data_IF_237095417780
#
_entry.id   IF_237095417780
#
_cell.length_a   1.000
_cell.length_b   1.000
_cell.length_c   1.000
_cell.angle_alpha   90.00
_cell.angle_beta   90.00
_cell.angle_gamma   90.00
#
_symmetry.space_group_name_H-M   'P 1'
#
loop_
_entity.id
_entity.type
_entity.pdbx_description
1 polymer ?
#
# COMPACT_ATOMS: atom_id res chain seq x y z
N UNK A 1 26.01 13.90 16.15
CA UNK A 1 25.47 12.93 15.61
C UNK A 1 26.62 13.00 15.01
N UNK A 2 27.22 13.43 13.98
CA UNK A 2 28.79 13.36 13.63
C UNK A 2 29.45 12.58 13.95
N UNK A 3 30.12 12.18 15.32
CA UNK A 3 30.65 11.63 16.05
C UNK A 3 30.42 10.33 15.83
N UNK A 4 29.34 9.40 15.36
CA UNK A 4 29.13 7.76 14.94
C UNK A 4 29.28 7.89 13.64
N UNK A 5 29.46 8.77 12.69
CA UNK A 5 29.74 8.34 11.63
C UNK A 5 31.47 8.48 11.37
N UNK A 6 31.74 9.46 11.96
CA UNK A 6 33.62 9.55 12.34
C UNK A 6 33.99 8.41 13.01
N UNK A 7 33.56 7.92 14.14
CA UNK A 7 33.98 6.90 14.52
C UNK A 7 33.66 5.26 14.03
N UNK A 8 32.69 5.14 12.96
CA UNK A 8 32.65 3.86 12.55
C UNK A 8 33.40 4.29 11.03
N UNK A 9 34.18 4.92 10.84
CA UNK A 9 35.31 5.47 9.91
C UNK A 9 36.86 5.35 10.68
N UNK A 10 36.73 5.60 11.29
CA UNK A 10 37.89 5.34 12.70
C UNK A 10 37.90 4.10 12.71
N UNK A 11 36.78 3.27 12.91
CA UNK A 11 36.88 1.61 13.01
C UNK A 11 37.28 1.25 11.87
N UNK A 12 36.81 1.26 10.71
CA UNK A 12 36.83 1.16 9.89
C UNK A 12 38.91 0.80 9.15
N UNK A 13 38.99 2.02 9.56
CA UNK A 13 40.89 1.94 9.39
C UNK A 13 41.66 0.76 10.34
N UNK A 14 40.98 0.57 11.77
CA UNK A 14 41.38 -0.41 12.59
C UNK A 14 41.22 -1.88 12.01
N UNK A 15 40.13 -2.43 11.41
CA UNK A 15 39.13 -3.59 11.47
C UNK A 15 39.38 -3.98 10.03
N UNK A 16 40.47 -4.34 9.57
CA UNK A 16 40.74 -4.48 7.61
C UNK A 16 40.03 -5.59 7.28
N UNK A 17 39.67 -6.31 8.20
CA UNK A 17 38.77 -7.44 7.53
C UNK A 17 37.18 -6.99 7.58
N UNK A 18 36.70 -6.21 8.66
CA UNK A 18 35.32 -5.55 8.47
C UNK A 18 35.31 -4.18 7.68
N UNK A 19 36.39 -3.52 7.36
CA UNK A 19 36.33 -2.44 6.89
C UNK A 19 35.19 -1.79 5.92
N UNK A 20 34.99 -2.30 5.18
CA UNK A 20 33.59 -2.60 3.75
C UNK A 20 32.55 -2.28 5.00
N UNK A 21 32.04 -3.04 6.04
CA UNK A 21 31.04 -2.94 6.88
C UNK A 21 31.03 -2.15 7.56
N UNK A 22 31.91 -1.52 8.45
CA UNK A 22 31.97 -0.21 8.84
C UNK A 22 31.64 1.21 8.11
N UNK A 23 32.48 0.99 6.62
CA UNK A 23 31.89 2.18 6.53
C UNK A 23 30.44 1.84 5.23
N UNK A 24 29.93 1.02 5.24
CA UNK A 24 28.68 1.12 5.04
C UNK A 24 27.40 1.60 6.31
N UNK A 25 28.01 1.54 7.48
CA UNK A 25 27.51 2.11 8.58
C UNK A 25 27.88 3.68 8.94
N UNK A 26 29.07 4.08 8.25
CA UNK A 26 29.22 5.03 8.31
C UNK A 26 28.73 5.62 7.14
N UNK A 27 28.07 5.53 6.26
CA UNK A 27 27.35 6.01 5.31
C UNK A 27 25.85 6.14 5.63
N UNK A 28 25.62 4.94 6.14
CA UNK A 28 23.92 5.40 7.39
C UNK A 28 23.88 6.36 7.83
N UNK A 29 24.99 6.74 8.61
CA UNK A 29 25.16 7.49 9.68
C UNK A 29 25.08 9.32 9.24
N UNK A 30 25.76 9.36 8.31
CA UNK A 30 25.98 10.06 7.28
C UNK A 30 24.44 10.25 6.98
N UNK A 31 23.24 9.86 6.10
CA UNK A 31 22.37 9.35 5.58
C UNK A 31 21.43 9.89 6.42
N UNK A 32 21.44 9.76 7.68
CA UNK A 32 20.47 10.06 8.80
C UNK A 32 20.91 11.49 9.30
N UNK A 33 21.78 11.80 9.00
CA UNK A 33 22.34 13.68 8.87
C UNK A 33 21.94 14.26 7.66
N UNK A 34 20.96 13.70 6.89
CA UNK A 34 20.95 13.90 5.39
C UNK A 34 22.10 14.33 4.49
N UNK A 35 23.25 14.16 4.76
CA UNK A 35 24.60 14.67 4.41
C UNK A 35 25.06 13.62 3.19
N UNK A 36 24.49 13.93 2.32
CA UNK A 36 24.25 13.20 0.79
C UNK A 36 25.55 13.03 0.24
N UNK A 37 26.21 14.51 0.04
CA UNK A 37 27.23 14.52 -0.63
C UNK A 37 28.90 13.57 0.23
N UNK A 38 28.18 13.51 1.56
CA UNK A 38 29.34 12.49 2.71
C UNK A 38 28.90 10.73 2.49
N UNK A 39 27.84 10.81 2.18
CA UNK A 39 27.22 8.94 1.78
C UNK A 39 28.30 9.03 0.79
N UNK A 40 27.99 9.79 -0.09
CA UNK A 40 28.87 9.16 -1.56
C UNK A 40 30.13 8.99 -1.69
N UNK A 41 30.61 10.11 -0.72
CA UNK A 41 32.45 10.08 -0.64
C UNK A 41 32.61 8.91 0.10
N UNK A 42 31.84 8.57 1.56
CA UNK A 42 32.44 7.02 2.17
C UNK A 42 32.17 5.68 0.66
N UNK A 43 31.15 5.82 0.31
CA UNK A 43 30.52 4.40 -0.54
C UNK A 43 31.99 4.34 -1.79
N UNK A 44 31.84 5.79 -2.46
CA UNK A 44 33.42 5.81 -3.34
C UNK A 44 34.40 4.90 -2.29
N UNK A 45 34.51 4.74 -1.38
CA UNK A 45 36.22 3.99 -0.63
C UNK A 45 35.67 2.50 -0.64
N UNK A 46 34.55 1.64 -1.01
CA UNK A 46 33.88 1.08 -0.64
C UNK A 46 34.33 -0.33 -1.96
N UNK A 47 34.64 -1.48 -1.35
CA UNK A 47 34.89 -2.19 -2.38
C UNK A 47 33.74 -3.61 -2.74
N UNK A 48 33.05 -2.67 -3.57
CA UNK A 48 31.44 -3.51 -3.45
C UNK A 48 31.80 -5.32 -3.66
N UNK A 49 33.15 -6.00 -3.99
CA UNK A 49 33.37 -7.44 -3.97
C UNK A 49 33.66 -8.21 -2.63
N UNK A 50 33.91 -6.98 -1.94
CA UNK A 50 34.32 -8.01 -0.61
C UNK A 50 32.47 -7.48 0.17
N UNK A 51 31.64 -7.39 -0.06
CA UNK A 51 30.44 -6.71 0.51
C UNK A 51 29.33 -8.71 -0.13
N UNK A 52 28.82 -8.67 1.24
CA UNK A 52 27.84 -9.82 1.17
C UNK A 52 26.32 -9.45 0.01
N UNK A 53 26.05 -10.38 -0.11
CA UNK A 53 24.58 -9.82 -0.90
C UNK A 53 23.81 -8.89 -0.16
N UNK A 54 23.51 -9.06 1.39
CA UNK A 54 22.71 -7.78 1.78
C UNK A 54 23.35 -6.87 2.23
N UNK A 55 24.62 -6.57 2.11
CA UNK A 55 25.32 -5.20 1.86
C UNK A 55 25.77 -4.28 0.61
N UNK A 56 25.68 -5.39 0.19
CA UNK A 56 25.62 -4.76 -1.96
C UNK A 56 24.66 -4.38 -2.00
N UNK A 57 22.89 -4.61 -1.39
CA UNK A 57 21.42 -4.68 -1.24
C UNK A 57 22.20 -2.63 -0.31
N UNK A 58 22.25 -2.98 0.69
CA UNK A 58 22.08 -1.52 1.27
C UNK A 58 23.07 -0.49 0.77
N UNK A 59 24.04 -1.12 0.27
CA UNK A 59 25.42 -0.05 -0.40
C UNK A 59 24.10 0.78 -1.61
N UNK A 60 23.47 -0.17 -2.91
CA UNK A 60 22.40 0.06 -3.84
C UNK A 60 21.82 1.08 -3.01
N UNK A 61 21.01 1.10 -1.86
CA UNK A 61 19.88 1.58 -1.53
C UNK A 61 20.46 2.76 -1.37
N UNK A 62 21.65 2.96 -0.44
CA UNK A 62 21.92 4.04 -0.12
C UNK A 62 22.68 4.96 -1.03
N UNK A 63 23.56 4.44 -2.44
CA UNK A 63 23.38 4.95 -3.52
C UNK A 63 22.36 5.97 -4.07
N UNK A 64 21.33 5.05 -4.30
CA UNK A 64 19.94 5.31 -4.88
C UNK A 64 19.62 6.57 -4.37
N UNK A 65 19.57 6.70 -2.54
CA UNK A 65 19.04 7.68 -1.93
C UNK A 65 19.52 9.05 -2.24
N UNK A 66 21.26 8.99 -2.72
CA UNK A 66 21.93 10.12 -2.81
C UNK A 66 21.96 10.61 -3.99
N UNK A 67 21.84 9.21 -5.30
CA UNK A 67 21.41 9.84 -6.59
C UNK A 67 20.06 10.75 -6.62
N UNK A 68 18.91 10.80 -5.96
CA UNK A 68 17.92 11.04 -5.87
C UNK A 68 17.81 12.49 -5.07
N UNK A 69 19.09 12.50 -4.28
CA UNK A 69 18.92 14.23 -3.64
C UNK A 69 19.77 14.64 -4.60
N UNK A 70 20.35 14.46 -5.66
CA UNK A 70 21.01 15.13 -6.88
C UNK A 70 20.58 15.34 -7.70
N UNK A 71 19.12 15.22 -7.96
CA UNK A 71 18.59 14.64 -9.19
C UNK A 71 18.70 14.11 -10.44
N UNK A 72 19.45 12.96 -9.73
CA UNK A 72 19.77 12.01 -10.92
C UNK A 72 19.11 10.87 -10.97
N UNK A 73 17.74 10.94 -11.22
CA UNK A 73 16.66 10.02 -10.88
C UNK A 73 16.68 9.03 -11.88
N UNK A 74 16.92 8.70 -12.92
CA UNK A 74 17.31 8.02 -13.61
C UNK A 74 18.16 6.97 -13.45
N UNK A 75 19.50 7.72 -12.65
CA UNK A 75 20.44 6.28 -12.41
C UNK A 75 20.66 5.76 -10.97
N UNK A 76 18.84 6.49 -9.97
CA UNK A 76 18.96 5.81 -9.17
C UNK A 76 17.80 4.59 -9.33
N UNK A 77 16.67 4.95 -10.34
CA UNK A 77 15.74 4.29 -10.80
C UNK A 77 16.54 2.47 -11.19
N UNK A 78 17.69 2.55 -11.98
CA UNK A 78 19.01 1.61 -12.14
C UNK A 78 18.73 0.54 -11.03
N UNK A 79 19.08 1.27 -10.11
CA UNK A 79 19.62 0.39 -8.67
C UNK A 79 18.22 0.37 -7.84
N UNK A 80 16.72 0.47 -8.32
CA UNK A 80 15.61 0.40 -7.63
C UNK A 80 15.21 -0.70 -8.61
N UNK A 81 15.44 -1.30 -9.62
CA UNK A 81 15.00 -2.49 -10.33
C UNK A 81 14.95 -3.62 -9.55
N UNK A 82 15.41 -4.03 -8.72
CA UNK A 82 15.35 -5.29 -7.59
C UNK A 82 14.18 -6.02 -7.49
N UNK A 83 14.22 -7.27 -8.09
CA UNK A 83 13.02 -8.15 -7.59
C UNK A 83 12.65 -7.91 -6.64
N UNK A 84 11.05 -7.86 -5.62
CA UNK A 84 10.86 -7.66 -4.20
C UNK A 84 10.88 -8.89 -3.85
N UNK A 85 10.69 -10.07 -4.35
CA UNK A 85 11.70 -11.33 -3.72
C UNK A 85 13.16 -11.74 -3.21
N UNK A 86 13.51 -10.93 -3.71
CA UNK A 86 15.59 -10.53 -3.18
C UNK A 86 15.77 -9.20 -2.11
N UNK A 87 14.73 -8.37 -2.24
CA UNK A 87 14.48 -7.30 -1.08
C UNK A 87 14.44 -7.97 0.31
N UNK A 88 15.60 -8.20 1.30
CA UNK A 88 15.53 -8.05 2.48
C UNK A 88 14.31 -7.64 3.36
N UNK A 89 13.18 -7.79 4.18
CA UNK A 89 12.21 -7.33 5.11
C UNK A 89 12.55 -5.93 5.64
N UNK A 90 12.90 -6.24 6.24
CA UNK A 90 13.55 -4.98 6.74
C UNK A 90 13.51 -3.70 5.89
N UNK A 91 14.15 -4.04 4.86
CA UNK A 91 14.32 -2.83 3.59
C UNK A 91 13.15 -2.75 3.31
N UNK A 92 12.52 -3.12 3.25
CA UNK A 92 11.53 -3.46 2.14
C UNK A 92 10.56 -1.54 1.90
N UNK A 93 10.15 -1.13 3.01
CA UNK A 93 9.68 -0.06 3.08
C UNK A 93 10.76 0.75 2.07
N UNK A 94 11.92 1.08 3.35
CA UNK A 94 12.67 2.09 2.01
C UNK A 94 12.94 1.98 0.87
N UNK A 95 13.04 0.80 0.37
CA UNK A 95 13.15 0.07 -1.06
C UNK A 95 11.92 0.88 -2.03
N UNK A 96 10.81 0.69 -1.32
CA UNK A 96 9.55 0.55 -2.26
C UNK A 96 9.45 2.06 -2.43
N UNK A 97 10.15 3.08 -0.95
CA UNK A 97 10.02 4.73 -0.79
C UNK A 97 10.61 4.93 -1.88
N UNK A 98 12.26 4.98 -2.00
CA UNK A 98 13.16 5.04 -2.76
C UNK A 98 12.32 5.09 -4.30
N UNK A 99 12.43 3.81 -4.76
CA UNK A 99 11.38 3.52 -5.69
C UNK A 99 10.47 4.67 -6.43
N UNK A 100 9.11 4.56 -5.34
CA UNK A 100 8.29 5.37 -5.71
C UNK A 100 9.07 6.88 -6.33
N UNK A 101 9.56 7.55 -5.36
CA UNK A 101 10.38 8.94 -5.20
C UNK A 101 10.84 9.09 -6.72
N UNK A 102 11.74 7.95 -7.00
CA UNK A 102 12.67 7.65 -8.74
C UNK A 102 12.06 8.06 -9.69
N UNK A 103 10.52 6.70 -9.44
CA UNK A 103 9.57 6.34 -10.81
C UNK A 103 8.76 8.06 -10.62
N UNK A 104 8.57 8.81 -9.72
CA UNK A 104 7.57 9.83 -10.06
C UNK A 104 8.98 11.15 -10.60
N UNK A 105 9.94 11.12 -10.06
CA UNK A 105 10.79 11.90 -10.86
C UNK A 105 11.18 11.87 -12.22
N UNK A 106 10.82 10.76 -12.65
CA UNK A 106 11.44 10.49 -13.98
C UNK A 106 9.85 10.72 -14.53
N UNK A 107 8.65 10.71 -14.14
CA UNK A 107 7.51 11.26 -14.65
C UNK A 107 6.99 10.28 -15.11
N UNK A 108 6.84 8.71 -14.67
CA UNK A 108 6.40 7.16 -14.58
C UNK A 108 5.56 7.60 -13.50
N UNK A 109 4.72 8.70 -13.49
CA UNK A 109 3.24 9.00 -12.43
C UNK A 109 2.71 7.17 -11.91
N UNK A 110 1.76 6.97 -13.24
CA UNK A 110 0.85 5.47 -12.40
C UNK A 110 1.62 4.14 -11.87
N UNK A 111 3.31 4.07 -12.51
CA UNK A 111 4.12 3.19 -11.41
C UNK A 111 4.75 3.60 -10.29
N UNK A 112 4.76 4.74 -10.03
CA UNK A 112 5.05 5.15 -8.79
C UNK A 112 3.96 5.13 -8.00
N UNK A 113 2.62 5.22 -8.48
CA UNK A 113 1.44 5.24 -7.61
C UNK A 113 1.30 3.89 -7.26
N UNK A 114 1.53 2.73 -8.04
CA UNK A 114 1.52 1.42 -7.81
C UNK A 114 2.41 0.97 -7.01
N UNK A 115 3.37 1.55 -7.03
CA UNK A 115 4.93 1.21 -5.85
C UNK A 115 4.00 1.84 -4.32
N UNK A 116 3.37 2.65 -4.90
CA UNK A 116 3.22 3.37 -3.38
C UNK A 116 2.30 2.74 -2.80
N UNK A 117 1.15 2.16 -3.14
CA UNK A 117 0.02 1.37 -2.92
C UNK A 117 0.58 -0.13 -2.44
N UNK A 118 1.60 -0.26 -2.23
CA UNK A 118 2.65 -1.70 -2.26
C UNK A 118 3.24 -1.27 -1.30
N UNK A 119 3.76 -0.11 -1.19
CA UNK A 119 3.78 0.74 0.44
C UNK A 119 3.02 0.42 1.53
N UNK A 120 2.10 0.40 1.41
CA UNK A 120 1.15 0.63 3.25
C UNK A 120 1.50 -0.63 3.24
N UNK A 121 1.91 -1.59 2.87
CA UNK A 121 1.86 -3.00 3.93
C UNK A 121 2.79 -2.95 4.60
N UNK A 122 4.15 -2.07 4.45
CA UNK A 122 5.19 -2.02 5.41
C UNK A 122 5.60 -0.92 6.13
N UNK A 123 4.06 0.19 6.29
CA UNK A 123 3.87 1.09 7.21
C UNK A 123 3.29 0.72 8.15
N UNK A 124 3.81 1.76 9.32
CA UNK A 124 3.03 2.13 10.36
C UNK A 124 1.80 2.85 9.93
N UNK A 125 1.03 2.86 10.94
CA UNK A 125 -0.12 3.67 10.97
C UNK A 125 -0.16 5.59 10.68
N UNK A 126 0.62 5.59 11.21
CA UNK A 126 1.18 7.17 11.21
C UNK A 126 2.06 7.55 10.10
N UNK A 127 2.81 6.64 9.56
CA UNK A 127 3.16 6.43 7.71
C UNK A 127 2.17 6.45 7.09
N UNK A 128 1.44 5.74 7.04
CA UNK A 128 0.35 5.48 5.88
C UNK A 128 -0.03 7.08 5.74
N UNK A 129 -0.36 7.54 7.02
CA UNK A 129 -1.50 8.98 6.44
C UNK A 129 -0.60 9.86 5.43
N UNK A 130 0.56 10.20 5.62
CA UNK A 130 1.51 10.83 4.91
C UNK A 130 1.85 9.93 3.62
N UNK A 131 2.06 8.50 3.33
CA UNK A 131 2.00 7.86 2.15
C UNK A 131 0.66 7.99 1.36
N UNK A 132 -0.62 7.93 2.15
CA UNK A 132 -2.03 8.37 1.53
C UNK A 132 -1.96 9.94 0.89
N UNK A 133 -1.47 10.81 1.35
CA UNK A 133 -1.36 12.05 0.32
C UNK A 133 -0.66 12.61 -0.48
N UNK A 134 0.52 11.57 -0.38
CA UNK A 134 1.62 11.90 -1.86
C UNK A 134 1.10 11.02 -2.27
N UNK A 135 0.38 9.67 -2.18
CA UNK A 135 -0.66 9.46 -3.29
C UNK A 135 -1.64 9.27 -4.01
N UNK A 136 -2.51 10.30 -3.30
CA UNK A 136 -3.25 11.71 -4.10
C UNK A 136 -2.92 12.26 -4.52
N UNK A 137 -1.80 13.00 -4.22
CA UNK A 137 -0.89 14.36 -4.86
C UNK A 137 -0.69 13.70 -6.36
N UNK A 138 0.10 12.20 -6.38
CA UNK A 138 0.66 11.70 -7.40
C UNK A 138 -0.61 11.56 -8.42
N UNK A 139 -1.57 10.86 -7.95
CA UNK A 139 -2.60 10.44 -8.53
C UNK A 139 -3.45 11.71 -9.59
N UNK A 140 -3.22 12.52 -8.76
CA UNK A 140 -4.25 14.08 -9.36
C UNK A 140 -3.15 14.19 -10.78
N UNK A 141 -1.96 14.32 -10.94
CA UNK A 141 -1.07 14.14 -11.63
C UNK A 141 -1.22 13.57 -13.08
N UNK A 142 -1.94 12.31 -12.41
CA UNK A 142 -1.87 10.98 -13.58
C UNK A 142 -3.08 11.71 -14.81
N UNK A 143 -2.95 12.01 -16.03
CA UNK A 143 -3.92 12.44 -16.75
C UNK A 143 -5.22 12.01 -16.42
N UNK A 144 -6.30 11.97 -16.77
CA UNK A 144 -7.67 11.41 -16.67
C UNK A 144 -7.67 10.08 -17.63
N UNK A 145 -7.12 9.99 -18.91
CA UNK A 145 -7.54 9.23 -19.55
C UNK A 145 -6.62 7.72 -19.37
N UNK A 146 -5.33 8.24 -18.72
CA UNK A 146 -4.29 7.15 -18.76
C UNK A 146 -4.89 6.27 -17.34
N UNK A 147 -5.51 7.37 -16.35
CA UNK A 147 -5.86 6.59 -14.81
C UNK A 147 -7.40 5.58 -15.64
N UNK A 148 -8.45 6.43 -16.63
CA UNK A 148 -9.52 4.88 -16.61
C UNK A 148 -9.02 3.88 -17.71
N UNK A 149 -7.76 3.93 -18.26
CA UNK A 149 -7.16 2.74 -18.92
C UNK A 149 -6.78 1.88 -17.77
N UNK A 150 -5.76 2.37 -17.21
CA UNK A 150 -5.32 1.60 -16.06
C UNK A 150 -6.58 0.82 -15.21
N UNK A 151 -7.62 1.47 -14.68
CA UNK A 151 -8.99 1.27 -13.85
C UNK A 151 -9.60 -0.13 -14.91
N UNK A 152 -9.29 0.27 -15.97
CA UNK A 152 -10.00 -0.81 -16.78
C UNK A 152 -9.06 -2.40 -17.10
N UNK A 153 -8.26 -2.39 -16.86
CA UNK A 153 -7.01 -3.28 -16.75
C UNK A 153 -7.20 -4.07 -15.46
N UNK A 154 -7.60 -3.66 -14.41
CA UNK A 154 -7.62 -4.53 -12.89
C UNK A 154 -8.77 -5.24 -13.02
N UNK A 155 -8.87 -6.00 -12.17
CA UNK A 155 -10.01 -7.18 -11.85
C UNK A 155 -11.28 -6.39 -10.93
N UNK A 156 -12.21 -7.01 -10.50
CA UNK A 156 -12.74 -6.47 -9.83
C UNK A 156 -12.19 -6.08 -8.27
N UNK A 157 -11.37 -7.23 -7.60
CA UNK A 157 -11.52 -7.56 -6.70
C UNK A 157 -9.56 -6.92 -6.29
N UNK A 158 -9.45 -6.07 -7.39
CA UNK A 158 -7.94 -5.41 -7.15
C UNK A 158 -7.85 -4.57 -6.00
N UNK A 159 -6.31 -4.57 -5.22
CA UNK A 159 -6.48 -3.68 -4.42
C UNK A 159 -6.07 -2.14 -4.85
N UNK A 160 -5.51 -1.90 -6.23
CA UNK A 160 -5.15 -0.45 -6.53
C UNK A 160 -6.25 -0.15 -7.17
N UNK A 161 -7.53 -1.04 -7.24
CA UNK A 161 -8.52 -0.15 -7.71
C UNK A 161 -9.17 0.78 -7.52
N UNK A 162 -9.78 0.76 -5.66
CA UNK A 162 -10.40 1.94 -4.77
C UNK A 162 -9.72 3.14 -4.85
N UNK A 163 -8.40 3.26 -5.05
CA UNK A 163 -7.23 4.39 -5.56
C UNK A 163 -7.89 4.96 -6.46
N UNK A 164 -7.47 4.15 -7.36
CA UNK A 164 -7.81 4.86 -8.68
C UNK A 164 -9.52 5.55 -8.54
N UNK A 165 -10.04 4.64 -8.70
CA UNK A 165 -11.80 5.02 -8.43
C UNK A 165 -11.82 6.12 -7.30
N UNK A 166 -11.75 6.43 -6.22
CA UNK A 166 -11.57 7.54 -5.42
C UNK A 166 -10.70 9.00 -6.29
N UNK A 167 -9.59 8.60 -7.08
CA UNK A 167 -9.06 9.51 -7.78
C UNK A 167 -9.64 10.12 -9.25
N UNK A 168 -10.20 9.33 -9.62
CA UNK A 168 -11.04 9.76 -10.56
C UNK A 168 -12.69 10.54 -10.02
N UNK A 169 -13.20 10.17 -8.90
CA UNK A 169 -14.78 10.72 -8.29
C UNK A 169 -14.32 11.85 -7.81
N UNK A 170 -12.78 11.91 -6.99
CA UNK A 170 -11.87 13.47 -6.99
C UNK A 170 -12.65 14.42 -7.98
N UNK A 171 -12.20 14.17 -9.27
CA UNK A 171 -12.29 15.08 -10.68
C UNK A 171 -13.99 15.05 -11.21
N UNK A 172 -14.61 14.82 -10.44
CA UNK A 172 -16.04 14.35 -10.86
C UNK A 172 -16.71 13.36 -11.45
N UNK A 173 -15.64 12.48 -11.82
CA UNK A 173 -16.02 11.30 -12.99
C UNK A 173 -16.78 10.28 -12.07
N UNK A 174 -17.66 9.36 -12.21
CA UNK A 174 -18.17 8.28 -11.67
C UNK A 174 -17.79 6.83 -12.29
N UNK A 175 -16.64 6.24 -12.20
CA UNK A 175 -16.43 5.36 -13.08
C UNK A 175 -17.43 4.25 -12.78
N UNK A 176 -18.19 3.33 -14.10
CA UNK A 176 -18.92 2.30 -13.35
C UNK A 176 -18.11 1.39 -12.47
N UNK A 177 -19.04 0.80 -11.40
CA UNK A 177 -18.72 0.07 -10.92
C UNK A 177 -18.10 -1.42 -11.19
N UNK A 178 -17.00 -1.69 -11.31
CA UNK A 178 -16.72 -3.48 -11.85
C UNK A 178 -18.24 -4.41 -11.54
N UNK A 179 -19.01 -4.92 -12.61
CA UNK A 179 -20.03 -5.57 -11.70
C UNK A 179 -19.25 -6.67 -11.12
N UNK A 180 -20.00 -7.27 -9.72
CA UNK A 180 -18.81 -8.24 -8.84
C UNK A 180 -19.67 -9.46 -9.77
N UNK A 181 -18.73 -10.16 -10.38
CA UNK A 181 -19.02 -11.38 -11.46
C UNK A 181 -19.52 -12.72 -9.91
N UNK A 182 -20.77 -12.22 -9.66
CA UNK A 182 -21.61 -13.77 -9.51
C UNK A 182 -20.90 -14.69 -9.84
N UNK A 183 -20.43 -15.63 -8.21
CA UNK A 183 -20.09 -16.78 -8.98
C UNK A 183 -20.85 -18.35 -8.93
N UNK A 184 -21.79 -18.09 -9.12
CA UNK A 184 -22.99 -19.38 -8.95
C UNK A 184 -23.97 -18.45 -9.42
N UNK A 185 -24.98 -19.39 -10.97
CA UNK A 185 -25.84 -18.78 -11.30
C UNK A 185 -27.13 -18.75 -11.16
N UNK A 186 -28.04 -18.30 -10.67
CA UNK A 186 -29.30 -18.20 -9.71
C UNK A 186 -30.47 -18.02 -10.74
N UNK A 187 -31.46 -18.91 -10.98
CA UNK A 187 -32.77 -18.73 -11.36
C UNK A 187 -33.72 -18.15 -12.27
N UNK A 188 -32.88 -16.59 -12.30
CA UNK A 188 -33.54 -15.36 -13.67
C UNK A 188 -32.57 -15.13 -14.63
N UNK A 189 -32.66 -15.49 -15.72
CA UNK A 189 -32.17 -15.61 -17.22
C UNK A 189 -31.90 -14.10 -17.57
N UNK A 190 -31.24 -13.18 -17.43
CA UNK A 190 -31.18 -11.66 -18.09
C UNK A 190 -30.60 -11.80 -19.33
N UNK A 191 -31.05 -10.62 -20.42
CA UNK A 191 -30.52 -10.52 -21.70
C UNK A 191 -28.89 -10.39 -21.60
N UNK A 192 -27.82 -10.10 -21.88
CA UNK A 192 -26.90 -9.33 -22.20
C UNK A 192 -27.20 -8.62 -23.62
N UNK A 193 -26.31 -7.51 -23.72
CA UNK A 193 -26.23 -6.07 -24.56
C UNK A 193 -25.91 -6.69 -26.15
N UNK A 194 -25.38 -8.07 -25.82
CA UNK A 194 -25.26 -9.57 -27.44
C UNK A 194 -26.14 -9.76 -27.69
N UNK A 195 -27.57 -9.98 -27.04
CA UNK A 195 -28.34 -11.07 -27.09
C UNK A 195 -28.17 -12.14 -26.47
N UNK A 196 -27.03 -12.55 -25.65
CA UNK A 196 -26.62 -13.83 -24.74
C UNK A 196 -27.32 -13.51 -23.43
N UNK A 197 -28.18 -14.91 -23.56
CA UNK A 197 -28.64 -15.21 -21.62
C UNK A 197 -27.77 -15.46 -20.61
N UNK A 198 -27.70 -14.76 -19.73
CA UNK A 198 -26.83 -15.08 -18.75
C UNK A 198 -27.65 -15.18 -17.57
N UNK A 199 -27.52 -16.23 -16.63
CA UNK A 199 -28.22 -16.61 -15.38
C UNK A 199 -27.52 -15.30 -14.45
N UNK A 200 -28.57 -14.44 -14.10
CA UNK A 200 -28.33 -13.62 -12.77
C UNK A 200 -27.15 -14.63 -11.25
N UNK A 201 -26.41 -14.00 -11.24
CA UNK A 201 -25.43 -14.97 -10.27
C UNK A 201 -25.51 -14.44 -8.93
N UNK A 202 -25.52 -15.39 -8.09
CA UNK A 202 -25.31 -14.84 -6.47
C UNK A 202 -23.77 -14.74 -6.46
N UNK A 203 -23.81 -14.02 -5.17
CA UNK A 203 -21.95 -13.55 -5.21
C UNK A 203 -22.75 -14.18 -3.32
N UNK A 204 -22.22 -15.58 -3.15
CA UNK A 204 -21.78 -16.16 -1.68
C UNK A 204 -21.02 -15.02 -0.98
N UNK A 205 -21.74 -14.68 0.00
CA UNK A 205 -21.56 -13.65 0.89
C UNK A 205 -20.24 -14.43 1.73
N UNK A 206 -19.49 -13.65 1.89
CA UNK A 206 -18.39 -13.95 2.82
C UNK A 206 -18.96 -13.67 4.42
N UNK A 207 -18.47 -13.85 5.94
CA UNK A 207 -18.67 -13.16 6.64
C UNK A 207 -18.88 -12.19 6.74
N UNK A 208 -19.72 -11.33 6.55
CA UNK A 208 -20.39 -9.91 7.16
C UNK A 208 -19.93 -9.06 8.80
N UNK A 209 -19.52 -8.87 8.91
CA UNK A 209 -18.90 -7.34 9.87
C UNK A 209 -19.77 -6.26 9.42
N UNK A 210 -20.93 -6.29 10.63
CA UNK A 210 -22.03 -4.83 10.80
C UNK A 210 -21.41 -4.00 11.57
N UNK A 211 -20.98 -3.04 11.16
CA UNK A 211 -20.58 -2.09 12.20
C UNK A 211 -21.29 -0.59 12.68
N UNK A 212 -22.11 -0.96 13.53
CA UNK A 212 -22.92 0.47 13.84
C UNK A 212 -22.79 1.01 15.27
N UNK A 213 -23.01 2.26 15.28
CA UNK A 213 -23.10 3.28 16.64
C UNK A 213 -24.29 2.41 17.68
N UNK A 214 -24.04 1.41 18.76
CA UNK A 214 -24.49 0.84 19.68
C UNK A 214 -24.19 1.21 20.93
N UNK A 215 -23.45 2.36 20.97
CA UNK A 215 -23.30 2.94 22.78
C UNK A 215 -23.32 4.73 21.91
N UNK A 216 -23.40 5.08 22.81
CA UNK A 216 -22.98 6.92 22.99
C UNK A 216 -23.87 7.06 22.30
N UNK A 217 -24.50 8.87 21.79
CA UNK A 217 -25.44 9.44 21.51
C UNK A 217 -26.51 8.66 20.10
N UNK A 218 -25.71 7.99 19.39
CA UNK A 218 -26.76 7.25 18.44
C UNK A 218 -27.11 5.80 18.42
N UNK A 219 -26.57 5.70 19.68
CA UNK A 219 -27.47 3.88 20.04
C UNK A 219 -28.43 3.48 19.83
N UNK A 220 -29.40 4.32 19.94
CA UNK A 220 -30.82 4.59 19.59
C UNK A 220 -30.68 3.93 17.68
N UNK A 221 -30.30 4.80 17.15
CA UNK A 221 -30.46 4.98 15.81
C UNK A 221 -30.13 3.19 15.47
N UNK A 222 -28.64 3.39 16.01
CA UNK A 222 -27.76 1.80 15.91
C UNK A 222 -28.43 0.56 15.71
N UNK A 223 -29.30 0.78 17.22
CA UNK A 223 -30.10 -0.52 17.72
C UNK A 223 -31.61 -0.60 16.13
N UNK A 224 -31.88 0.37 15.96
CA UNK A 224 -33.01 0.20 15.13
C UNK A 224 -32.74 -0.62 13.61
N UNK A 225 -31.31 0.14 13.58
CA UNK A 225 -30.89 -0.39 12.11
C UNK A 225 -30.30 -2.15 12.63
N UNK A 226 -29.50 -1.92 13.39
CA UNK A 226 -29.20 -3.98 13.54
C UNK A 226 -30.47 -4.51 13.75
N UNK A 227 -32.00 -4.32 14.78
CA UNK A 227 -32.55 -4.95 14.31
C UNK A 227 -33.54 -5.01 13.34
N UNK A 228 -33.43 -3.99 12.64
CA UNK A 228 -34.45 -4.19 10.91
C UNK A 228 -33.55 -5.29 9.88
N UNK A 229 -31.57 -5.03 10.26
CA UNK A 229 -31.14 -5.67 9.27
C UNK A 229 -31.61 -7.35 9.37
N UNK A 230 -31.34 -7.28 11.27
CA UNK A 230 -32.12 -9.37 11.78
C UNK A 230 -33.19 -9.83 11.24
N UNK A 231 -34.31 -8.39 11.64
CA UNK A 231 -35.60 -8.94 10.79
C UNK A 231 -35.73 -9.43 9.44
N UNK A 232 -35.15 -8.98 8.53
CA UNK A 232 -34.80 -9.29 7.68
C UNK A 232 -33.79 -10.66 6.88
N UNK A 233 -32.75 -10.67 7.68
CA UNK A 233 -32.10 -11.69 7.54
C UNK A 233 -32.30 -12.87 8.53
N UNK A 234 -33.03 -13.01 9.22
CA UNK A 234 -33.86 -14.45 9.72
C UNK A 234 -35.17 -14.41 8.82
N UNK A 235 -35.99 -12.95 7.72
CA UNK A 235 -37.38 -13.48 7.59
C UNK A 235 -36.57 -14.05 6.17
N UNK A 236 -35.71 -13.80 5.38
CA UNK A 236 -35.35 -14.75 4.38
C UNK A 236 -35.26 -16.09 4.55
N UNK A 237 -35.57 -17.26 3.44
CA UNK A 237 -35.85 -18.06 3.58
C UNK A 237 -34.81 -19.12 3.34
N UNK A 238 -34.28 -20.34 4.13
CA UNK A 238 -33.21 -21.06 4.25
C UNK A 238 -33.45 -21.62 2.41
N UNK A 239 -32.74 -20.63 1.85
CA UNK A 239 -32.28 -21.65 0.24
C UNK A 239 -31.31 -22.61 0.68
N UNK A 240 -31.05 -23.72 -0.20
CA UNK A 240 -30.43 -24.61 -0.31
C UNK A 240 -29.02 -24.29 0.23
N UNK A 241 -28.75 -23.14 0.29
CA UNK A 241 -27.14 -22.73 0.66
C UNK A 241 -27.22 -21.94 2.25
N UNK A 242 -25.90 -22.22 2.83
CA UNK A 242 -25.72 -21.86 4.56
C UNK A 242 -25.62 -20.08 4.33
N UNK A 243 -26.73 -19.89 5.11
CA UNK A 243 -26.93 -17.74 5.44
C UNK A 243 -24.93 -17.85 6.03
N UNK A 244 -24.77 -16.64 5.18
CA UNK A 244 -23.37 -15.48 6.17
C UNK A 244 -23.59 -15.48 6.96
N UNK A 245 -22.30 -15.91 8.13
CA UNK A 245 -21.91 -15.47 9.83
C UNK A 245 -21.84 -14.09 9.36
N UNK A 246 -22.77 -13.46 10.69
CA UNK A 246 -23.25 -12.22 10.93
C UNK A 246 -22.10 -11.70 12.26
N UNK A 247 -20.97 -10.55 11.87
CA UNK A 247 -21.09 -10.17 13.54
C UNK A 247 -21.03 -9.15 13.73
N UNK A 248 -21.38 -8.53 14.61
CA UNK A 248 -21.65 -6.79 14.69
C UNK A 248 -20.48 -6.23 15.58
N UNK A 249 -19.83 -5.20 15.73
CA UNK A 249 -19.02 -4.06 15.98
C UNK A 249 -19.60 -3.15 16.30
N UNK A 250 -19.70 -2.80 17.45
CA UNK A 250 -19.82 -1.08 18.02
C UNK A 250 -18.85 -0.32 17.35
N UNK A 251 -19.11 1.13 16.94
CA UNK A 251 -18.13 1.85 16.64
C UNK A 251 -18.23 2.88 17.60
N UNK A 252 -18.85 2.89 18.91
CA UNK A 252 -19.13 3.77 19.53
C UNK A 252 -19.49 5.22 19.31
N UNK A 253 -19.22 6.71 19.56
CA UNK A 253 -19.20 7.84 19.40
C UNK A 253 -18.25 8.62 19.06
N UNK A 254 -17.29 8.26 19.18
CA UNK A 254 -15.90 9.11 18.27
C UNK A 254 -15.13 8.39 17.64
N UNK A 255 -14.24 9.08 16.70
CA UNK A 255 -13.48 8.58 15.01
C UNK A 255 -12.44 7.54 15.82
N UNK A 256 -12.20 7.45 16.93
CA UNK A 256 -11.14 6.64 17.66
C UNK A 256 -11.67 4.82 17.56
N UNK A 257 -13.07 5.35 18.64
CA UNK A 257 -13.71 4.30 18.59
C UNK A 257 -14.29 3.03 17.24
N UNK A 258 -14.62 4.38 16.44
CA UNK A 258 -15.13 3.80 15.32
C UNK A 258 -14.06 2.95 14.03
N UNK A 259 -12.64 3.31 14.33
CA UNK A 259 -11.10 2.57 13.75
C UNK A 259 -11.32 1.83 14.38
N UNK A 260 -11.12 1.30 16.02
CA UNK A 260 -11.08 0.19 16.18
C UNK A 260 -11.89 -0.55 15.89
N UNK A 261 -13.06 -0.25 15.80
CA UNK A 261 -14.29 -1.49 15.12
C UNK A 261 -14.04 -1.80 14.00
N UNK A 262 -13.42 -1.23 13.11
CA UNK A 262 -12.63 -1.22 11.58
C UNK A 262 -11.60 -2.40 12.14
N UNK A 263 -11.03 -2.07 12.70
CA UNK A 263 -9.57 -2.96 12.61
C UNK A 263 -10.24 -3.93 13.57
N UNK A 264 -10.76 -4.52 14.59
CA UNK A 264 -11.85 -5.53 15.26
C UNK A 264 -12.12 -6.26 13.63
N UNK A 265 -13.09 -5.44 12.52
CA UNK A 265 -13.51 -6.18 12.37
C UNK A 265 -12.85 -6.87 11.16
N UNK A 266 -11.35 -6.31 10.47
CA UNK A 266 -10.86 -6.89 9.79
C UNK A 266 -10.05 -8.13 10.08
N UNK A 267 -10.07 -8.03 11.56
CA UNK A 267 -8.92 -9.07 12.39
C UNK A 267 -9.82 -10.56 12.01
N UNK A 268 -11.19 -9.74 11.89
CA UNK A 268 -12.08 -11.36 12.50
C UNK A 268 -12.98 -12.43 11.38
N UNK A 269 -12.28 -11.50 10.29
CA UNK A 269 -12.63 -12.37 9.03
C UNK A 269 -11.15 -12.97 7.82
#
# INVERSE_FOLDING_TARGET
MVAAANEYQRLAGREHQQREHYLLLAAEAWRDEARFDDVRRVLALIKRKKLNPAQNFAYDLLAAEALIQRGQTAAAEVLLTVPMAQVPTAQRGRFLELQARALAANGKLLEAASTRMALVDELTLVEQADNEQQLRELLSRVPLADRRQALRKLAAADRERPWLEQSLRAQAEWPARAPLRAQTAVGTWQAGADGSLHAEGYLASGPIALLLPLSGEFAAAGGAVRDGFFAAYFADQPTAEPRPSVQVFDTGNDRESALRAVAMALDAG
#
